data_IF_822887545466
#
_entry.id   IF_822887545466
#
_cell.length_a   1.000
_cell.length_b   1.000
_cell.length_c   1.000
_cell.angle_alpha   90.00
_cell.angle_beta   90.00
_cell.angle_gamma   90.00
#
_symmetry.space_group_name_H-M   'P 1'
#
loop_
_entity.id
_entity.type
_entity.pdbx_description
1 polymer ?
#
# COMPACT_ATOMS: atom_id res chain seq x y z
N UNK A 1 -27.95 10.29 -12.67
CA UNK A 1 -26.80 10.31 -11.58
C UNK A 1 -25.26 11.21 -11.92
N UNK A 2 -25.07 12.07 -11.08
CA UNK A 2 -23.90 12.61 -11.20
C UNK A 2 -22.58 11.99 -10.64
N UNK A 3 -21.52 11.45 -11.77
CA UNK A 3 -20.50 10.66 -11.77
C UNK A 3 -19.56 11.65 -11.30
N UNK A 4 -19.10 11.21 -10.07
CA UNK A 4 -17.97 12.13 -9.28
C UNK A 4 -16.71 11.82 -10.15
N UNK A 5 -16.70 12.96 -11.08
CA UNK A 5 -15.28 12.72 -12.04
C UNK A 5 -14.15 12.98 -11.55
N UNK A 6 -13.42 12.05 -12.00
CA UNK A 6 -11.64 11.77 -11.45
C UNK A 6 -11.21 12.87 -11.80
N UNK A 7 -10.46 13.21 -10.12
CA UNK A 7 -10.26 14.65 -9.93
C UNK A 7 -8.80 14.69 -10.74
N UNK A 8 -8.12 15.93 -10.92
CA UNK A 8 -7.03 16.31 -12.07
C UNK A 8 -6.03 15.59 -10.92
N UNK A 9 -5.96 15.16 -9.48
CA UNK A 9 -4.84 15.12 -8.67
C UNK A 9 -5.20 13.59 -8.38
N UNK A 10 -6.23 13.25 -8.64
CA UNK A 10 -6.23 11.72 -8.71
C UNK A 10 -4.99 10.79 -9.47
N UNK A 11 -5.10 11.46 -10.90
CA UNK A 11 -4.61 11.28 -12.30
C UNK A 11 -2.96 11.34 -12.05
N UNK A 12 -2.71 12.92 -11.21
CA UNK A 12 -1.91 12.88 -11.01
C UNK A 12 -0.75 11.90 -10.33
N UNK A 13 -1.63 11.77 -9.33
CA UNK A 13 -1.24 10.89 -8.04
C UNK A 13 -0.79 9.41 -8.81
N UNK A 14 -1.94 9.00 -9.71
CA UNK A 14 -1.77 8.03 -10.34
C UNK A 14 -0.54 8.08 -11.60
N UNK A 15 -0.34 8.46 -12.11
CA UNK A 15 1.06 8.82 -12.95
C UNK A 15 2.37 8.66 -12.16
N UNK A 16 2.40 9.62 -11.26
CA UNK A 16 3.62 9.27 -9.90
C UNK A 16 3.53 8.12 -9.50
N UNK A 17 2.84 7.36 -9.08
CA UNK A 17 2.21 5.87 -8.43
C UNK A 17 3.38 5.29 -9.55
N UNK A 18 2.95 5.12 -10.85
CA UNK A 18 3.47 4.45 -11.84
C UNK A 18 4.87 4.12 -11.91
N UNK A 19 5.40 6.01 -12.26
CA UNK A 19 7.02 5.99 -12.29
C UNK A 19 7.77 5.46 -10.85
N UNK A 20 7.24 5.41 -9.73
CA UNK A 20 7.48 5.33 -8.64
C UNK A 20 7.46 3.50 -8.65
N UNK A 21 6.75 2.71 -9.24
CA UNK A 21 6.59 1.26 -9.08
C UNK A 21 7.83 1.07 -10.41
N UNK A 22 7.80 1.81 -11.34
CA UNK A 22 8.71 1.63 -12.59
C UNK A 22 9.96 1.32 -11.70
N UNK A 23 10.44 2.44 -11.03
CA UNK A 23 12.12 2.72 -10.47
C UNK A 23 11.79 1.24 -9.47
N UNK A 24 11.08 1.18 -8.62
CA UNK A 24 11.29 0.71 -7.66
C UNK A 24 11.58 -1.47 -8.56
N UNK A 25 10.76 -1.19 -9.94
CA UNK A 25 11.16 -2.38 -10.06
C UNK A 25 12.43 -2.65 -10.87
N UNK A 26 13.13 -1.56 -11.41
CA UNK A 26 14.25 -1.28 -11.89
C UNK A 26 15.65 -1.78 -10.51
N UNK A 27 14.91 -1.07 -9.26
CA UNK A 27 16.07 -1.52 -8.59
C UNK A 27 16.14 -2.61 -8.08
N UNK A 28 14.44 -3.68 -8.32
CA UNK A 28 14.86 -4.91 -7.92
C UNK A 28 15.27 -6.10 -8.88
N UNK A 29 15.34 -5.46 -9.85
CA UNK A 29 16.47 -6.19 -10.90
C UNK A 29 17.89 -5.85 -11.04
N UNK A 30 18.14 -5.33 -10.88
CA UNK A 30 19.51 -4.60 -10.52
C UNK A 30 20.20 -4.92 -9.32
N UNK A 31 19.68 -4.88 -7.85
CA UNK A 31 20.28 -5.61 -6.29
C UNK A 31 20.01 -6.93 -6.76
N UNK A 32 21.24 -7.19 -5.65
CA UNK A 32 21.54 -8.56 -5.60
C UNK A 32 20.13 -9.33 -4.94
N UNK A 33 20.03 -10.65 -5.14
CA UNK A 33 19.17 -11.43 -4.58
C UNK A 33 19.34 -12.32 -3.38
N UNK A 34 20.69 -12.56 -3.75
CA UNK A 34 21.32 -13.22 -2.35
C UNK A 34 20.31 -14.81 -2.64
N UNK A 35 20.12 -15.79 -1.80
CA UNK A 35 19.72 -17.03 -1.72
C UNK A 35 18.48 -16.74 -1.29
N UNK A 36 17.59 -15.85 -1.46
CA UNK A 36 16.45 -15.47 -1.42
C UNK A 36 15.41 -16.47 -2.28
N UNK A 37 14.39 -17.24 -1.41
CA UNK A 37 13.60 -18.35 -2.15
C UNK A 37 12.20 -18.09 -2.02
N UNK A 38 11.38 -17.57 -2.92
CA UNK A 38 9.71 -17.67 -2.99
C UNK A 38 9.28 -18.76 -1.90
N UNK A 39 8.30 -18.36 -1.42
CA UNK A 39 7.85 -19.41 -0.45
C UNK A 39 6.63 -19.53 -0.96
N UNK A 40 6.20 -21.14 -0.98
CA UNK A 40 5.28 -21.74 -1.33
C UNK A 40 3.86 -20.95 -1.12
N UNK A 41 3.33 -20.06 -0.08
CA UNK A 41 2.32 -19.64 0.59
C UNK A 41 2.96 -18.46 -0.31
N UNK A 42 3.36 -17.88 -0.48
CA UNK A 42 3.32 -16.34 -1.65
C UNK A 42 3.43 -16.57 -2.90
N UNK A 43 3.65 -17.70 -3.46
CA UNK A 43 3.27 -17.89 -5.01
C UNK A 43 1.84 -18.69 -4.83
N UNK A 44 1.12 -19.08 -4.39
CA UNK A 44 0.03 -19.14 -4.19
C UNK A 44 -1.40 -18.07 -3.78
N UNK A 45 -0.73 -17.37 -3.40
CA UNK A 45 -1.26 -16.02 -2.71
C UNK A 45 -1.79 -14.92 -4.29
N UNK A 46 -0.15 -15.08 -4.94
CA UNK A 46 0.04 -14.03 -5.93
C UNK A 46 -0.41 -14.95 -6.95
N UNK A 47 -0.72 -16.43 -7.14
CA UNK A 47 -1.17 -17.05 -8.31
C UNK A 47 -3.20 -16.31 -8.50
N UNK A 48 -3.56 -16.65 -6.88
CA UNK A 48 -4.63 -16.45 -6.62
C UNK A 48 -5.00 -14.77 -7.04
N UNK A 49 -3.92 -13.71 -6.70
CA UNK A 49 -4.45 -12.24 -6.81
C UNK A 49 -4.17 -12.13 -8.48
N UNK A 50 -3.46 -13.23 -9.49
CA UNK A 50 -3.39 -12.84 -10.67
C UNK A 50 -4.74 -13.53 -11.49
N UNK A 51 -5.08 -14.51 -10.70
CA UNK A 51 -6.96 -14.96 -11.51
C UNK A 51 -7.76 -14.23 -11.22
N UNK A 52 -7.18 -13.61 -10.09
CA UNK A 52 -8.56 -12.62 -9.88
C UNK A 52 -8.54 -11.24 -10.72
N UNK A 53 -7.41 -10.94 -10.70
CA UNK A 53 -7.35 -9.74 -11.78
C UNK A 53 -7.66 -10.17 -13.23
N UNK A 54 -6.94 -11.34 -13.76
CA UNK A 54 -7.78 -12.00 -15.17
C UNK A 54 -9.08 -12.10 -15.16
N UNK A 55 -9.88 -12.59 -14.24
CA UNK A 55 -11.11 -12.89 -14.76
C UNK A 55 -12.16 -11.64 -14.19
N UNK A 56 -11.35 -10.10 -13.22
CA UNK A 56 -12.05 -9.16 -13.48
C UNK A 56 -12.06 -8.33 -14.40
N UNK A 57 -10.75 -8.55 -15.03
CA UNK A 57 -10.32 -7.77 -16.67
C UNK A 57 -10.92 -8.45 -17.40
N UNK A 58 -11.35 -9.83 -17.77
CA UNK A 58 -12.34 -10.31 -19.17
C UNK A 58 -13.35 -10.06 -18.50
N UNK A 59 -14.15 -10.07 -17.45
CA UNK A 59 -15.48 -9.71 -17.31
C UNK A 59 -15.47 -8.12 -17.81
N UNK A 60 -14.75 -7.00 -17.30
CA UNK A 60 -15.17 -5.71 -18.09
C UNK A 60 -14.41 -5.73 -19.85
N UNK A 61 -13.89 -6.03 -19.78
CA UNK A 61 -13.61 -6.47 -21.36
C UNK A 61 -14.59 -6.95 -22.65
N UNK A 62 -15.54 -8.11 -21.62
CA UNK A 62 -16.62 -8.86 -22.59
C UNK A 62 -17.68 -7.38 -22.53
N UNK A 63 -17.88 -6.19 -22.13
CA UNK A 63 -18.86 -5.49 -21.85
C UNK A 63 -20.52 -5.69 -21.68
N UNK A 64 -19.97 -7.32 -21.08
CA UNK A 64 -21.34 -7.94 -20.34
C UNK A 64 -21.68 -7.70 -18.91
N UNK A 65 -22.63 -7.48 -18.37
CA UNK A 65 -23.36 -7.32 -17.08
C UNK A 65 -23.14 -8.73 -16.31
N UNK A 66 -22.63 -8.99 -15.42
CA UNK A 66 -21.58 -10.30 -14.96
C UNK A 66 -21.84 -10.20 -13.17
N UNK A 67 -22.72 -10.50 -12.47
CA UNK A 67 -23.08 -10.22 -11.45
C UNK A 67 -23.86 -8.43 -10.65
N UNK A 68 -23.54 -7.60 -11.90
CA UNK A 68 -24.24 -6.46 -11.97
C UNK A 68 -22.85 -5.69 -11.89
N UNK A 69 -21.81 -6.18 -12.13
CA UNK A 69 -20.44 -5.12 -12.35
C UNK A 69 -20.48 -5.25 -14.00
N UNK A 70 -20.58 -3.86 -14.82
CA UNK A 70 -20.49 -4.08 -16.01
C UNK A 70 -19.25 -3.14 -16.78
N UNK A 71 -18.36 -2.49 -16.00
CA UNK A 71 -17.71 -1.16 -16.42
C UNK A 71 -16.43 -1.32 -15.72
N UNK A 72 -15.76 -0.40 -16.46
CA UNK A 72 -14.15 -0.18 -15.72
C UNK A 72 -14.06 0.47 -14.40
N UNK A 73 -15.32 1.08 -14.10
CA UNK A 73 -15.19 1.30 -12.86
C UNK A 73 -15.60 0.28 -11.37
N UNK A 74 -16.24 -0.64 -12.13
CA UNK A 74 -16.50 -2.06 -10.86
C UNK A 74 -14.95 -2.72 -11.16
N UNK A 75 -13.88 -2.63 -12.66
CA UNK A 75 -13.10 -3.16 -12.55
C UNK A 75 -12.07 -2.66 -11.62
N UNK A 76 -11.90 -1.35 -11.48
CA UNK A 76 -10.94 -0.49 -11.31
C UNK A 76 -11.29 -0.55 -9.74
N UNK A 77 -12.67 -0.78 -8.93
CA UNK A 77 -12.70 -1.26 -7.72
C UNK A 77 -12.48 -2.54 -7.35
N UNK A 78 -13.00 -3.37 -7.84
CA UNK A 78 -11.96 -4.63 -7.62
C UNK A 78 -10.24 -4.85 -7.09
N UNK A 79 -9.92 -3.78 -8.19
CA UNK A 79 -8.39 -3.87 -7.76
C UNK A 79 -7.83 -3.39 -6.90
N UNK A 80 -8.76 -2.09 -6.59
CA UNK A 80 -8.63 -1.49 -5.00
C UNK A 80 -8.93 -2.16 -4.00
N UNK A 81 -9.75 -3.01 -3.68
CA UNK A 81 -10.21 -4.05 -2.68
C UNK A 81 -9.05 -5.25 -2.36
N UNK A 82 -8.53 -5.68 -3.99
CA UNK A 82 -7.12 -6.68 -3.90
C UNK A 82 -6.21 -5.66 -3.72
N UNK A 83 -5.86 -4.75 -3.94
CA UNK A 83 -4.49 -4.02 -3.18
C UNK A 83 -4.63 -3.75 -1.68
N UNK A 84 -5.56 -3.52 -1.26
CA UNK A 84 -6.07 -3.40 0.14
C UNK A 84 -5.66 -5.03 0.96
N UNK A 85 -6.01 -5.93 0.52
CA UNK A 85 -5.61 -6.79 1.06
C UNK A 85 -4.41 -7.46 0.63
N UNK A 86 -3.94 -7.56 -0.57
CA UNK A 86 -2.47 -7.79 -0.52
C UNK A 86 -1.99 -6.70 0.52
N UNK A 87 -2.16 -5.50 0.75
CA UNK A 87 -1.34 -4.78 1.51
C UNK A 87 -1.38 -5.02 3.10
N UNK A 88 -2.69 -5.79 3.79
CA UNK A 88 -2.59 -6.20 4.66
C UNK A 88 -1.66 -7.45 4.74
N UNK A 89 -1.96 -8.38 4.00
CA UNK A 89 -1.48 -9.39 4.05
C UNK A 89 0.04 -9.57 3.82
N UNK A 90 0.57 -8.82 3.40
CA UNK A 90 2.03 -8.45 3.32
C UNK A 90 2.38 -7.87 4.43
N UNK A 91 1.81 -6.25 4.99
CA UNK A 91 2.51 -6.16 5.91
C UNK A 91 2.36 -6.38 7.48
N UNK A 92 1.86 -7.25 7.69
CA UNK A 92 0.94 -8.12 8.74
C UNK A 92 2.15 -8.83 9.07
N UNK A 93 2.79 -9.79 8.62
CA UNK A 93 4.07 -10.56 8.88
C UNK A 93 4.98 -9.40 8.62
N UNK A 94 5.45 -8.62 7.65
CA UNK A 94 6.28 -7.78 8.38
C UNK A 94 6.53 -7.02 9.44
N UNK A 95 5.05 -6.47 10.01
CA UNK A 95 5.11 -6.04 11.73
C UNK A 95 5.98 -7.04 12.74
N UNK A 96 4.51 -8.24 12.28
CA UNK A 96 5.54 -9.35 13.31
C UNK A 96 7.25 -9.48 13.34
N UNK A 97 7.54 -10.08 12.08
CA UNK A 97 8.70 -10.45 11.88
C UNK A 97 10.23 -9.06 12.54
N UNK A 98 9.89 -7.29 12.00
CA UNK A 98 10.04 -6.44 12.65
C UNK A 98 10.16 -6.76 14.09
N UNK A 99 8.75 -7.07 15.12
CA UNK A 99 8.84 -7.17 16.05
C UNK A 99 9.56 -8.22 16.85
N UNK A 100 9.57 -9.61 16.04
CA UNK A 100 10.12 -10.85 16.41
C UNK A 100 11.57 -10.19 16.76
N UNK A 101 12.30 -9.59 15.61
CA UNK A 101 14.09 -9.42 15.29
C UNK A 101 14.45 -8.33 16.15
N UNK A 102 13.59 -7.50 16.09
CA UNK A 102 13.76 -6.19 17.09
C UNK A 102 14.67 -5.49 16.25
N UNK A 103 14.18 -5.44 14.69
CA UNK A 103 15.28 -4.87 14.03
C UNK A 103 14.53 -4.26 12.91
N UNK A 104 14.47 -3.25 12.00
CA UNK A 104 13.87 -3.09 10.63
C UNK A 104 15.06 -2.86 10.08
N UNK A 105 15.87 -3.57 9.79
CA UNK A 105 16.86 -3.27 8.87
C UNK A 105 16.29 -4.06 7.57
N UNK A 106 16.83 -3.55 6.20
CA UNK A 106 16.42 -4.18 5.27
C UNK A 106 15.95 -3.50 3.78
N UNK A 107 14.98 -2.06 4.80
CA UNK A 107 14.50 -0.93 3.48
C UNK A 107 14.54 0.31 3.90
N UNK A 108 14.43 1.38 3.13
CA UNK A 108 14.30 2.69 3.61
C UNK A 108 13.11 3.09 4.07
N UNK A 109 13.31 3.77 5.49
CA UNK A 109 12.59 4.62 6.03
C UNK A 109 11.32 5.50 5.59
N UNK A 110 12.71 6.51 5.17
CA UNK A 110 12.20 7.48 3.78
C UNK A 110 11.19 7.27 2.92
N UNK A 111 10.70 6.08 2.73
CA UNK A 111 9.80 5.67 1.51
C UNK A 111 8.62 5.50 2.64
N UNK A 112 8.41 5.11 3.80
CA UNK A 112 7.33 5.00 4.65
C UNK A 112 6.86 6.14 5.11
N UNK A 113 7.97 6.93 5.70
CA UNK A 113 7.48 8.69 5.50
C UNK A 113 6.47 9.58 4.58
N UNK A 114 7.03 8.76 3.06
CA UNK A 114 6.55 9.48 2.09
C UNK A 114 5.28 8.74 1.90
N UNK A 115 5.07 7.62 2.45
CA UNK A 115 3.52 7.17 1.98
C UNK A 115 2.98 7.78 2.84
N UNK A 116 3.43 7.75 4.20
CA UNK A 116 2.72 8.14 5.55
C UNK A 116 1.71 9.70 5.18
N UNK A 117 3.26 10.39 4.67
CA UNK A 117 2.60 11.75 3.72
C UNK A 117 1.45 11.58 3.07
N UNK A 118 1.75 10.85 2.13
CA UNK A 118 0.46 10.90 0.75
C UNK A 118 -0.68 10.37 1.69
N UNK A 119 -0.81 9.19 2.56
CA UNK A 119 -2.14 9.16 3.21
C UNK A 119 -2.28 10.11 3.53
N UNK A 120 -1.80 11.14 4.51
CA UNK A 120 -2.34 12.14 5.29
C UNK A 120 -2.85 13.20 4.37
N UNK A 121 -2.33 13.59 2.94
CA UNK A 121 -2.60 14.10 2.34
C UNK A 121 -4.16 14.05 1.39
N UNK A 122 -3.75 12.43 0.94
CA UNK A 122 -5.26 12.05 0.62
C UNK A 122 -6.71 12.34 1.65
N UNK A 123 -6.29 12.36 2.64
CA UNK A 123 -7.44 12.22 3.61
C UNK A 123 -8.08 13.64 3.42
N UNK A 124 -6.64 14.82 3.85
CA UNK A 124 -6.86 16.22 3.75
C UNK A 124 -7.70 16.60 2.51
N UNK A 125 -7.34 16.09 1.21
CA UNK A 125 -8.44 16.22 0.02
C UNK A 125 -9.40 15.73 0.23
N UNK A 126 -9.86 14.58 1.04
CA UNK A 126 -11.25 13.96 1.06
C UNK A 126 -12.38 15.38 1.74
N UNK A 127 -11.55 15.51 2.76
CA UNK A 127 -11.98 16.53 4.32
C UNK A 127 -12.38 17.69 3.19
N UNK A 128 -11.62 18.34 2.54
CA UNK A 128 -11.87 19.33 1.54
C UNK A 128 -12.97 19.02 0.65
N UNK A 129 -12.93 18.17 0.00
CA UNK A 129 -14.13 17.73 -0.82
C UNK A 129 -15.37 18.03 -0.48
N UNK A 130 -15.24 17.49 0.99
CA UNK A 130 -16.84 16.94 1.79
C UNK A 130 -16.96 18.40 2.59
N UNK A 131 -16.04 18.85 3.18
CA UNK A 131 -16.37 20.58 2.86
C UNK A 131 -16.90 21.58 1.94
N UNK A 132 -16.55 21.43 0.84
CA UNK A 132 -17.34 21.95 -0.55
C UNK A 132 -18.39 21.50 -0.74
N UNK A 133 -18.42 20.11 -0.67
CA UNK A 133 -20.02 19.66 -1.10
C UNK A 133 -21.02 19.48 -0.02
N UNK A 134 -20.57 19.96 0.95
CA UNK A 134 -21.65 20.17 2.37
C UNK A 134 -22.07 18.99 2.60
N UNK A 135 -21.66 17.44 1.94
CA UNK A 135 -22.03 16.42 2.12
C UNK A 135 -20.96 15.26 2.21
N UNK A 136 -21.04 13.96 2.74
CA UNK A 136 -20.76 13.70 3.16
C UNK A 136 -20.29 12.03 2.46
N UNK A 137 -21.20 12.56 1.39
CA UNK A 137 -20.65 11.26 -0.14
C UNK A 137 -19.40 11.53 -0.22
N UNK A 138 -18.50 12.27 -0.64
CA UNK A 138 -17.32 12.03 -0.60
C UNK A 138 -16.50 11.06 -0.12
N UNK A 139 -16.75 10.77 1.46
CA UNK A 139 -16.25 10.30 2.42
C UNK A 139 -16.83 8.73 2.20
N UNK A 140 -17.60 8.76 1.98
CA UNK A 140 -18.59 7.10 1.92
C UNK A 140 -18.49 7.02 0.48
N UNK A 141 -19.02 7.41 -0.57
CA UNK A 141 -19.09 7.08 -1.91
C UNK A 141 -17.64 6.91 -2.74
N UNK A 142 -16.56 7.25 -1.97
CA UNK A 142 -14.81 6.37 -2.65
C UNK A 142 -14.66 6.30 -1.34
N UNK A 143 -15.20 4.21 -0.75
CA UNK A 143 -14.75 3.52 0.43
C UNK A 143 -13.22 3.37 0.15
N UNK A 144 -12.55 3.23 -1.37
CA UNK A 144 -11.26 2.60 -1.67
C UNK A 144 -10.43 3.82 -1.17
N UNK A 145 -10.85 4.99 -1.48
CA UNK A 145 -9.49 5.59 -0.91
C UNK A 145 -9.34 6.29 0.54
N UNK A 146 -10.91 6.42 0.98
CA UNK A 146 -10.66 5.96 2.29
C UNK A 146 -10.07 4.83 3.54
N UNK A 147 -10.42 3.53 2.61
CA UNK A 147 -9.43 2.04 3.77
C UNK A 147 -8.26 2.17 3.38
N UNK A 148 -7.83 3.02 1.49
CA UNK A 148 -6.15 3.14 1.69
C UNK A 148 -5.63 4.23 2.63
N UNK A 149 -6.34 5.06 2.67
CA UNK A 149 -5.61 5.89 3.83
C UNK A 149 -5.41 5.52 4.86
N UNK A 150 -6.22 5.19 5.67
CA UNK A 150 -6.80 4.38 6.90
C UNK A 150 -5.15 3.39 7.09
N UNK A 151 -5.32 2.34 6.46
CA UNK A 151 -4.48 0.85 5.92
C UNK A 151 -2.88 1.82 6.15
N UNK A 152 -2.82 2.56 4.84
CA UNK A 152 -1.55 3.62 5.15
C UNK A 152 -0.77 3.97 6.44
N UNK A 153 -1.59 4.90 7.05
CA UNK A 153 -1.73 5.34 7.83
C UNK A 153 -1.58 4.45 9.21
N UNK A 154 -2.22 3.49 9.61
CA UNK A 154 -2.31 1.98 10.73
C UNK A 154 -0.70 1.69 10.24
N UNK A 155 -0.63 1.06 9.31
CA UNK A 155 0.68 0.05 9.14
C UNK A 155 2.24 1.34 9.16
N UNK A 156 2.28 2.61 8.47
CA UNK A 156 3.20 3.08 7.98
C UNK A 156 3.69 3.77 9.58
N UNK A 157 2.97 3.91 10.56
CA UNK A 157 3.03 4.82 11.51
C UNK A 157 3.52 3.52 12.45
N UNK A 158 3.09 2.21 12.47
CA UNK A 158 3.30 1.52 12.97
C UNK A 158 5.04 0.61 12.86
N UNK A 159 5.58 0.67 11.44
CA UNK A 159 6.67 0.60 10.95
C UNK A 159 7.28 1.84 11.22
N UNK A 160 7.51 2.98 11.28
CA UNK A 160 7.80 4.18 11.70
C UNK A 160 8.27 4.23 13.33
N UNK A 161 7.49 3.75 13.88
CA UNK A 161 7.15 3.23 15.85
C UNK A 161 8.58 2.32 15.91
N UNK A 162 8.18 0.95 15.31
CA UNK A 162 9.54 0.19 15.15
C UNK A 162 10.59 0.51 14.57
N UNK A 163 10.98 1.48 13.98
CA UNK A 163 11.85 1.66 13.39
C UNK A 163 12.72 2.63 14.73
N UNK A 164 12.07 4.01 15.05
CA UNK A 164 12.21 4.37 16.15
C UNK A 164 12.85 3.57 17.61
N UNK A 165 12.31 2.67 18.11
CA UNK A 165 12.29 1.91 18.74
C UNK A 165 13.37 0.69 18.79
N UNK A 166 13.63 0.41 17.61
CA UNK A 166 14.47 -0.52 17.65
C UNK A 166 15.79 0.29 17.33
N UNK A 167 16.24 1.31 16.08
CA UNK A 167 17.27 2.20 16.38
C UNK A 167 17.88 2.59 16.90
N UNK A 168 16.65 2.96 18.01
CA UNK A 168 17.50 3.42 19.77
C UNK A 168 17.96 2.49 20.46
N UNK A 169 17.72 1.06 20.52
CA UNK A 169 17.88 -0.09 21.17
C UNK A 169 19.54 -0.11 21.02
N UNK A 170 19.69 -0.12 20.10
CA UNK A 170 21.02 -0.14 19.34
C UNK A 170 21.82 0.62 19.87
N UNK A 171 22.17 1.67 19.91
CA UNK A 171 22.64 2.79 20.81
C UNK A 171 22.91 2.70 22.14
N UNK A 172 21.72 2.52 22.65
CA UNK A 172 21.94 1.91 23.80
C UNK A 172 22.46 0.42 24.19
N UNK A 173 22.54 -0.57 23.46
CA UNK A 173 22.62 -1.61 23.92
C UNK A 173 24.65 -1.59 23.85
N UNK A 174 25.31 -1.12 22.54
CA UNK A 174 26.68 -0.78 21.77
C UNK A 174 27.36 0.50 23.16
N UNK A 175 26.73 0.94 24.02
CA UNK A 175 27.23 1.95 25.17
C UNK A 175 27.49 1.32 26.28
N UNK A 176 26.68 -0.01 26.54
CA UNK A 176 27.16 -0.81 27.45
C UNK A 176 28.16 -2.23 27.42
N UNK A 177 28.31 -2.30 26.15
CA UNK A 177 29.43 -3.44 25.95
C UNK A 177 30.66 -2.53 25.97
N UNK A 178 31.67 -2.25 27.05
CA UNK A 178 32.80 -1.92 26.82
C UNK A 178 33.42 -2.78 25.55
N UNK A 179 34.11 -2.73 24.75
CA UNK A 179 35.58 -2.76 23.72
C UNK A 179 36.21 -3.84 24.46
N UNK A 180 36.16 -5.01 24.73
CA UNK A 180 37.08 -6.34 25.00
C UNK A 180 38.19 -6.10 24.33
N UNK A 181 39.35 -5.53 24.56
CA UNK A 181 39.98 -5.66 23.49
C UNK A 181 40.99 -6.67 23.94
#
# INVERSE_FOLDING_TARGET
>A
STTIPVALNDVGFSCHAVLMVCFQIIQLCTHERGNQRITFTATMILAVAVLFILVNLSIALSGKSIFGMQDWLGFITAMNHLQLAMTFIKYSPQAYYNWKRKSTEGWSVWGIVLDLTGGVFNLLQILVLCWNASDMTPLTGDAGKLGLSVETLFFDTLFILQHLAYTKGKGRKEKYEPLQF
#
